data_IF_511135659275
#
_entry.id   IF_511135659275
#
_cell.length_a   1.000
_cell.length_b   1.000
_cell.length_c   1.000
_cell.angle_alpha   90.00
_cell.angle_beta   90.00
_cell.angle_gamma   90.00
#
_symmetry.space_group_name_H-M   'P 1'
#
loop_
_entity.id
_entity.type
_entity.pdbx_description
1 polymer ?
#
# COMPACT_ATOMS: atom_id res chain seq x y z
N UNK A 1 -9.57 -18.25 -10.62
CA UNK A 1 -8.93 -18.02 -12.07
C UNK A 1 -8.27 -16.38 -11.94
N UNK A 2 -6.61 -16.31 -12.32
CA UNK A 2 -6.06 -15.36 -12.23
C UNK A 2 -5.93 -14.76 -13.86
N UNK A 3 -6.09 -12.74 -13.38
CA UNK A 3 -5.68 -12.80 -14.89
C UNK A 3 -4.73 -11.45 -15.22
N UNK A 4 -4.33 -11.03 -16.00
CA UNK A 4 -3.34 -9.94 -15.76
C UNK A 4 -3.69 -9.14 -17.24
N UNK A 5 -3.96 -7.93 -16.74
CA UNK A 5 -4.44 -6.83 -17.81
C UNK A 5 -3.50 -5.46 -17.84
N UNK A 6 -3.01 -4.91 -18.71
CA UNK A 6 -2.29 -3.99 -18.96
C UNK A 6 -2.66 -3.19 -19.45
N UNK A 7 -2.86 -1.60 -19.40
CA UNK A 7 -3.32 -0.61 -20.02
C UNK A 7 -3.18 0.76 -18.80
N UNK A 8 -3.81 2.04 -19.23
CA UNK A 8 -3.55 3.12 -18.42
C UNK A 8 -3.92 2.89 -17.18
N UNK A 9 -3.43 3.99 -16.21
CA UNK A 9 -3.64 3.70 -14.97
C UNK A 9 -5.14 4.02 -14.64
N UNK A 10 -5.49 5.50 -15.22
CA UNK A 10 -6.43 5.69 -14.77
C UNK A 10 -8.18 5.47 -16.08
N UNK A 11 -7.46 4.29 -17.08
CA UNK A 11 -8.89 3.59 -17.53
C UNK A 11 -8.96 2.21 -16.75
N UNK A 12 -8.10 1.70 -16.25
CA UNK A 12 -8.17 0.48 -15.83
C UNK A 12 -8.49 0.42 -14.07
N UNK A 13 -8.28 1.49 -13.88
CA UNK A 13 -8.16 2.23 -12.07
C UNK A 13 -9.44 2.59 -12.19
N UNK A 14 -10.52 3.54 -13.05
CA UNK A 14 -11.30 3.69 -13.34
C UNK A 14 -12.21 2.68 -13.68
N UNK A 15 -12.37 1.79 -14.05
CA UNK A 15 -13.53 0.57 -14.09
C UNK A 15 -13.36 -0.07 -13.32
N UNK A 16 -11.96 -0.26 -12.32
CA UNK A 16 -12.07 -1.10 -10.99
C UNK A 16 -12.51 -0.87 -10.49
N UNK A 17 -13.03 0.78 -9.81
CA UNK A 17 -13.54 1.61 -8.83
C UNK A 17 -14.93 1.53 -8.88
N UNK A 18 -15.43 1.84 -10.45
CA UNK A 18 -17.04 1.93 -10.83
C UNK A 18 -17.74 0.77 -11.39
N UNK A 19 -16.83 -0.59 -11.52
CA UNK A 19 -18.05 -1.54 -11.81
C UNK A 19 -18.28 -2.04 -10.57
N UNK A 20 -19.41 -2.93 -10.65
CA UNK A 20 -20.24 -3.10 -9.36
C UNK A 20 -19.88 -4.77 -9.05
N UNK A 21 -19.18 -5.49 -10.08
CA UNK A 21 -18.84 -6.86 -9.99
C UNK A 21 -17.58 -6.88 -9.20
N UNK A 22 -16.78 -5.62 -9.56
CA UNK A 22 -15.54 -6.07 -8.43
C UNK A 22 -15.65 -5.64 -6.77
N UNK A 23 -15.51 -6.14 -6.18
CA UNK A 23 -15.85 -6.14 -4.58
C UNK A 23 -14.83 -5.69 -3.94
N UNK A 24 -13.32 -6.08 -4.55
CA UNK A 24 -12.19 -5.69 -3.58
C UNK A 24 -11.32 -5.20 -4.25
N UNK A 25 -10.57 -4.00 -3.80
CA UNK A 25 -9.29 -3.07 -4.38
C UNK A 25 -8.20 -3.15 -3.61
N UNK A 26 -7.27 -3.93 -4.35
CA UNK A 26 -5.60 -3.71 -3.32
C UNK A 26 -4.70 -2.40 -4.15
N UNK A 27 -4.34 -1.72 -3.60
CA UNK A 27 -3.34 -0.90 -4.16
C UNK A 27 -2.26 -0.56 -3.55
N UNK A 28 -1.15 -0.22 -4.34
CA UNK A 28 0.28 0.20 -3.14
C UNK A 28 0.56 1.32 -4.42
N UNK A 29 1.05 2.05 -3.45
CA UNK A 29 1.65 3.34 -4.54
C UNK A 29 1.51 4.95 -3.31
N UNK A 30 1.37 5.96 -4.13
CA UNK A 30 1.42 7.54 -3.18
C UNK A 30 -0.09 7.59 -2.58
N UNK A 31 0.19 8.05 -1.57
CA UNK A 31 -1.29 8.44 -0.69
C UNK A 31 -2.30 9.11 -1.58
N UNK A 32 -1.84 10.20 -2.26
CA UNK A 32 -2.93 10.78 -3.33
C UNK A 32 -3.70 10.13 -3.68
N UNK A 33 -3.35 8.96 -4.54
CA UNK A 33 -3.86 8.15 -5.45
C UNK A 33 -4.56 7.11 -4.50
N UNK A 34 -3.94 6.60 -3.52
CA UNK A 34 -4.68 5.71 -2.37
C UNK A 34 -6.00 6.38 -2.15
N UNK A 35 -5.98 7.97 -1.52
CA UNK A 35 -7.28 8.68 -1.46
C UNK A 35 -8.14 8.53 -2.33
N UNK A 36 -7.94 9.05 -3.35
CA UNK A 36 -8.94 9.02 -4.43
C UNK A 36 -9.29 7.82 -4.69
N UNK A 37 -8.96 6.86 -4.50
CA UNK A 37 -9.14 5.30 -4.94
C UNK A 37 -10.16 4.58 -3.74
N UNK A 38 -10.17 5.14 -2.76
CA UNK A 38 -10.71 5.01 -1.28
C UNK A 38 -12.20 5.72 -1.49
N UNK A 39 -12.15 7.43 -2.12
CA UNK A 39 -13.07 7.93 -2.55
C UNK A 39 -14.23 7.30 -3.64
N UNK A 40 -13.41 6.92 -4.29
CA UNK A 40 -14.23 6.33 -5.43
C UNK A 40 -14.68 5.38 -5.31
N UNK A 41 -14.04 3.97 -4.80
CA UNK A 41 -14.96 2.88 -3.96
C UNK A 41 -15.80 2.98 -2.80
N UNK A 42 -15.65 3.95 -2.18
CA UNK A 42 -16.39 4.22 -1.01
C UNK A 42 -18.13 4.17 -1.54
N UNK A 43 -18.09 4.68 -3.01
CA UNK A 43 -19.70 4.88 -3.80
C UNK A 43 -20.33 3.52 -3.56
N UNK A 44 -19.64 2.32 -4.46
CA UNK A 44 -20.27 1.20 -3.73
C UNK A 44 -20.36 0.21 -2.60
N UNK A 45 -19.60 1.35 -1.53
CA UNK A 45 -19.22 -0.04 -0.30
C UNK A 45 -17.75 -0.92 -0.77
N UNK A 46 -17.17 -0.82 -1.13
CA UNK A 46 -15.90 -1.98 -1.96
C UNK A 46 -14.67 -2.21 -0.57
N UNK A 47 -14.62 -3.04 -0.27
CA UNK A 47 -13.50 -3.54 0.48
C UNK A 47 -12.12 -3.00 -0.47
N UNK A 48 -11.33 -2.07 0.57
CA UNK A 48 -9.75 -1.67 0.13
C UNK A 48 -8.53 -2.20 1.04
N UNK A 49 -7.86 -2.23 0.55
CA UNK A 49 -6.53 -2.56 1.28
C UNK A 49 -5.55 -2.06 0.30
N UNK A 50 -4.92 -0.70 1.60
CA UNK A 50 -4.10 0.11 1.05
C UNK A 50 -2.80 0.28 1.57
N UNK A 51 -1.90 0.39 0.67
CA UNK A 51 -0.31 0.29 1.40
C UNK A 51 0.16 1.62 0.30
N UNK A 52 0.45 2.47 1.24
CA UNK A 52 0.67 3.90 0.61
C UNK A 52 2.26 4.77 1.66
N UNK A 53 2.55 5.56 0.94
CA UNK A 53 3.53 6.45 1.34
C UNK A 53 4.03 6.87 2.52
N UNK A 54 4.93 6.67 3.34
CA UNK A 54 5.27 7.16 4.54
C UNK A 54 6.51 6.25 5.14
N UNK A 55 6.45 6.27 6.71
CA UNK A 55 7.36 5.57 7.20
C UNK A 55 7.02 4.80 8.27
N UNK A 56 7.41 3.72 9.00
CA UNK A 56 7.25 2.74 9.79
C UNK A 56 8.35 3.15 10.61
N UNK A 57 7.79 3.57 12.22
CA UNK A 57 8.53 3.59 13.40
C UNK A 57 9.25 2.62 13.91
N UNK A 58 10.89 2.84 13.93
CA UNK A 58 11.57 1.70 14.73
C UNK A 58 11.40 2.40 15.87
N UNK A 59 11.12 1.60 17.43
CA UNK A 59 11.37 2.38 18.79
C UNK A 59 12.28 1.36 19.08
N UNK A 60 12.90 1.94 20.12
CA UNK A 60 14.28 1.06 20.32
C UNK A 60 14.34 1.94 22.04
N UNK A 61 13.93 0.64 23.05
CA UNK A 61 13.99 1.53 24.19
C UNK A 61 15.47 1.27 25.29
N UNK A 62 15.86 1.87 26.23
CA UNK A 62 16.79 2.45 26.62
C UNK A 62 17.72 0.76 26.98
N UNK A 63 16.85 -0.59 27.29
CA UNK A 63 17.27 -1.55 27.98
C UNK A 63 17.12 -2.32 26.46
N UNK A 64 17.49 -2.35 25.41
CA UNK A 64 17.29 -2.98 24.43
C UNK A 64 18.90 -3.17 23.75
N UNK A 65 19.48 -4.66 23.62
CA UNK A 65 20.50 -4.82 23.17
C UNK A 65 20.63 -3.16 21.68
N UNK A 66 21.62 -2.46 21.94
CA UNK A 66 22.16 -1.51 20.24
C UNK A 66 22.68 -2.27 19.05
N UNK A 67 23.50 -3.36 19.37
CA UNK A 67 24.17 -3.75 18.23
C UNK A 67 22.97 -4.15 17.20
N UNK A 68 21.87 -5.18 17.96
CA UNK A 68 20.96 -6.20 17.09
C UNK A 68 20.46 -5.22 16.87
N UNK A 69 19.67 -4.21 17.57
CA UNK A 69 18.95 -3.08 17.10
C UNK A 69 18.92 -2.12 15.85
N UNK A 70 20.79 -1.71 15.66
CA UNK A 70 20.96 -1.26 14.49
C UNK A 70 20.89 -2.30 12.90
N UNK A 71 20.98 -3.58 13.34
CA UNK A 71 21.12 -4.41 12.29
C UNK A 71 19.21 -4.72 11.92
N UNK A 72 19.03 -4.94 13.15
CA UNK A 72 17.27 -4.81 12.63
C UNK A 72 16.82 -3.72 11.97
N UNK A 73 17.53 -2.34 12.27
CA UNK A 73 16.86 -0.98 11.68
C UNK A 73 17.39 -1.11 9.89
N UNK A 74 18.44 -1.58 10.07
CA UNK A 74 19.09 -1.51 8.68
C UNK A 74 18.45 -2.64 7.66
N UNK A 75 18.22 -3.75 8.26
CA UNK A 75 17.55 -4.59 7.64
C UNK A 75 16.40 -4.21 6.91
N UNK A 76 15.48 -3.67 8.21
CA UNK A 76 14.06 -2.93 8.58
C UNK A 76 13.83 -1.89 7.10
N UNK A 77 14.70 -1.10 7.05
CA UNK A 77 14.76 0.15 5.81
C UNK A 77 15.28 -0.03 4.80
N UNK A 78 16.41 -1.01 4.31
CA UNK A 78 17.31 -1.71 3.00
C UNK A 78 16.99 -2.35 2.25
N UNK A 79 16.24 -3.65 3.28
CA UNK A 79 16.07 -4.56 2.53
C UNK A 79 15.42 -4.56 0.64
N UNK A 80 14.54 -3.48 0.67
CA UNK A 80 13.73 -3.06 -0.47
C UNK A 80 14.30 -1.92 -0.74
N UNK A 81 15.60 -1.56 -1.04
CA UNK A 81 16.10 0.19 -1.33
C UNK A 81 15.63 1.02 -0.76
N UNK A 82 15.08 1.08 1.24
CA UNK A 82 14.66 1.85 1.56
C UNK A 82 12.93 2.18 1.60
N UNK A 83 12.43 1.37 0.87
CA UNK A 83 11.06 1.29 0.59
C UNK A 83 10.14 0.90 1.66
#
# INVERSE_FOLDING_TARGET
MFSVVTGSAGEVGGELTSNPIVRKLTFTGSTEIGRQLMAECAQDIKKVSLELGGNAPFIVFDDADLDAAVEGALISKYRNNGQ
#
